data_IF_492821288459
#
_entry.id   IF_492821288459
#
_cell.length_a   1.000
_cell.length_b   1.000
_cell.length_c   1.000
_cell.angle_alpha   90.00
_cell.angle_beta   90.00
_cell.angle_gamma   90.00
#
_symmetry.space_group_name_H-M   'P 1'
#
loop_
_entity.id
_entity.type
_entity.pdbx_description
1 polymer ?
#
# COMPACT_ATOMS: atom_id res chain seq x y z
N UNK A 1 -35.38 31.55 0.73
CA UNK A 1 -36.01 30.83 -1.21
C UNK A 1 -34.14 31.34 -1.54
N UNK A 2 -34.39 30.15 -2.18
CA UNK A 2 -33.14 29.37 -2.30
C UNK A 2 -31.94 30.23 -3.45
N UNK A 3 -30.76 30.26 -3.07
CA UNK A 3 -29.66 30.38 -3.85
C UNK A 3 -28.89 29.17 -4.35
N UNK A 4 -29.72 28.55 -5.58
CA UNK A 4 -29.16 27.21 -6.05
C UNK A 4 -27.76 27.88 -6.88
N UNK A 5 -26.73 27.73 -6.52
CA UNK A 5 -25.67 28.02 -7.99
C UNK A 5 -25.00 26.95 -7.93
N UNK A 6 -25.81 26.13 -8.83
CA UNK A 6 -24.46 25.94 -9.89
C UNK A 6 -23.42 25.65 -10.01
N UNK A 7 -22.81 23.95 -10.13
CA UNK A 7 -21.56 23.50 -11.21
C UNK A 7 -20.20 23.53 -10.12
N UNK A 8 -19.80 22.19 -9.88
CA UNK A 8 -19.30 21.80 -10.28
C UNK A 8 -19.10 19.98 -9.97
N UNK A 9 -19.00 19.40 -11.03
CA UNK A 9 -18.95 17.90 -10.45
C UNK A 9 -17.48 17.32 -10.14
N UNK A 10 -17.30 17.35 -9.26
CA UNK A 10 -16.60 16.09 -8.62
C UNK A 10 -16.68 14.52 -8.25
N UNK A 11 -17.01 14.35 -9.46
CA UNK A 11 -16.96 12.89 -9.76
C UNK A 11 -15.94 12.60 -9.99
N UNK A 12 -14.63 12.38 -8.83
CA UNK A 12 -13.14 11.73 -8.81
C UNK A 12 -14.05 10.26 -8.94
N UNK A 13 -14.70 9.70 -10.13
CA UNK A 13 -14.69 8.30 -10.94
C UNK A 13 -13.77 8.30 -11.30
N UNK A 14 -12.02 8.34 -10.82
CA UNK A 14 -11.17 8.30 -11.67
C UNK A 14 -10.58 6.87 -11.22
N UNK A 15 -10.72 5.72 -12.03
CA UNK A 15 -10.23 4.68 -12.11
C UNK A 15 -9.17 5.22 -12.37
N UNK A 16 -8.08 5.97 -11.30
CA UNK A 16 -6.71 6.22 -11.27
C UNK A 16 -5.68 4.91 -10.83
N UNK A 17 -5.51 4.44 -12.67
CA UNK A 17 -4.30 3.51 -12.25
C UNK A 17 -3.17 4.43 -11.99
N UNK A 18 -2.83 4.86 -10.59
CA UNK A 18 -1.71 5.92 -10.51
C UNK A 18 -0.47 5.05 -11.07
N UNK A 19 -0.15 5.95 -11.62
CA UNK A 19 1.38 5.00 -12.15
C UNK A 19 2.40 5.20 -11.23
N UNK A 20 3.02 4.27 -10.53
CA UNK A 20 3.41 4.77 -9.62
C UNK A 20 5.10 5.18 -10.53
N UNK A 21 5.74 5.79 -9.86
CA UNK A 21 7.13 6.18 -10.11
C UNK A 21 8.00 5.47 -10.02
N UNK A 22 9.05 5.19 -10.59
CA UNK A 22 10.32 4.33 -10.56
C UNK A 22 10.76 3.96 -9.20
N UNK A 23 10.53 4.85 -8.25
CA UNK A 23 10.70 4.54 -6.90
C UNK A 23 9.59 3.69 -6.07
N UNK A 24 8.62 3.57 -6.53
CA UNK A 24 7.47 3.20 -5.56
C UNK A 24 7.48 2.03 -4.88
N UNK A 25 8.61 1.30 -5.55
CA UNK A 25 8.69 -0.44 -4.89
C UNK A 25 9.56 0.03 -3.53
N UNK A 26 10.26 1.03 -3.83
CA UNK A 26 11.55 1.21 -2.55
C UNK A 26 10.83 2.31 -1.56
N UNK A 27 9.89 2.61 -1.90
CA UNK A 27 8.91 3.68 -0.89
C UNK A 27 7.73 2.98 0.07
N UNK A 28 7.14 1.75 -0.85
CA UNK A 28 6.27 1.00 -0.43
C UNK A 28 7.25 0.02 0.59
N UNK A 29 8.45 -0.32 0.18
CA UNK A 29 9.50 -1.40 1.22
C UNK A 29 9.19 -0.68 3.02
N UNK A 30 9.97 0.67 2.44
CA UNK A 30 10.02 1.51 3.61
C UNK A 30 8.78 1.74 4.76
N UNK A 31 7.92 1.95 4.44
CA UNK A 31 6.59 2.06 4.61
C UNK A 31 5.80 0.82 5.04
N UNK A 32 5.95 -0.26 4.76
CA UNK A 32 5.84 -1.88 5.06
C UNK A 32 6.75 -1.90 6.67
N UNK A 33 8.16 -1.50 6.55
CA UNK A 33 9.51 -1.62 7.64
C UNK A 33 9.33 -1.30 8.87
N UNK A 34 7.94 0.13 8.12
CA UNK A 34 7.65 0.92 9.82
C UNK A 34 6.50 0.28 10.40
N UNK A 35 5.34 -0.03 9.55
CA UNK A 35 4.29 -0.73 9.63
C UNK A 35 4.86 -2.13 10.79
N UNK A 36 5.53 -3.09 10.50
CA UNK A 36 6.16 -4.12 10.71
C UNK A 36 6.69 -3.92 12.76
N UNK A 37 7.62 -2.51 12.86
CA UNK A 37 8.24 -2.29 13.93
C UNK A 37 6.91 -1.96 15.10
N UNK A 38 5.52 -1.82 14.37
CA UNK A 38 4.26 -1.40 15.06
C UNK A 38 3.84 -2.98 15.73
N UNK A 39 4.00 -3.77 15.41
CA UNK A 39 3.61 -5.37 15.66
C UNK A 39 4.24 -5.61 17.02
N UNK A 40 3.84 -6.68 18.15
CA UNK A 40 4.58 -7.15 18.97
C UNK A 40 5.64 -7.51 18.93
N UNK A 41 6.32 -6.98 19.96
CA UNK A 41 8.18 -7.63 19.83
C UNK A 41 8.15 -8.78 19.68
N UNK A 42 9.20 -9.42 19.11
CA UNK A 42 10.00 -10.55 18.98
C UNK A 42 9.77 -11.38 17.97
N UNK A 43 9.74 -12.82 17.90
CA UNK A 43 9.74 -13.56 16.64
C UNK A 43 8.06 -13.16 15.41
N UNK A 44 7.07 -12.24 15.71
CA UNK A 44 6.25 -12.15 14.87
C UNK A 44 7.23 -10.99 13.87
N UNK A 45 7.69 -9.82 14.37
CA UNK A 45 8.25 -8.71 13.61
C UNK A 45 9.38 -9.21 12.60
N UNK A 46 10.14 -10.45 12.85
CA UNK A 46 11.29 -11.18 12.54
C UNK A 46 10.38 -11.85 11.12
N UNK A 47 9.25 -12.59 11.32
CA UNK A 47 8.90 -13.39 10.09
C UNK A 47 8.16 -12.48 9.49
N UNK A 48 7.58 -11.37 9.91
CA UNK A 48 6.82 -10.44 8.64
C UNK A 48 8.32 -9.59 7.86
N UNK A 49 9.36 -9.45 8.33
CA UNK A 49 10.51 -8.55 7.88
C UNK A 49 10.87 -9.46 6.89
N UNK A 50 11.49 -10.83 7.34
CA UNK A 50 11.53 -11.58 6.16
C UNK A 50 10.75 -11.91 5.15
N UNK A 51 9.23 -11.87 5.37
CA UNK A 51 8.66 -12.38 3.95
C UNK A 51 8.32 -11.38 3.28
N UNK A 52 8.35 -10.01 3.74
CA UNK A 52 8.32 -8.96 3.20
C UNK A 52 9.55 -8.49 2.46
N UNK A 53 10.85 -9.40 2.57
CA UNK A 53 11.93 -9.17 2.04
C UNK A 53 11.82 -10.17 0.43
N UNK A 54 11.27 -11.28 0.88
CA UNK A 54 11.52 -12.35 0.07
C UNK A 54 10.17 -11.93 -1.21
N UNK A 55 9.27 -11.16 -0.40
CA UNK A 55 8.19 -11.07 -1.40
C UNK A 55 8.57 -9.47 -2.30
N UNK A 56 9.40 -8.40 -2.28
CA UNK A 56 10.00 -7.40 -2.38
C UNK A 56 10.63 -7.83 -3.49
N UNK A 57 11.17 -8.90 -3.23
CA UNK A 57 12.69 -9.66 -4.58
C UNK A 57 11.30 -9.60 -5.91
N UNK A 58 10.55 -9.97 -5.74
CA UNK A 58 9.55 -9.96 -6.92
C UNK A 58 9.23 -8.98 -7.74
N UNK A 59 8.75 -7.73 -6.31
CA UNK A 59 8.63 -6.28 -7.04
C UNK A 59 9.42 -6.11 -7.64
N UNK A 60 10.81 -5.82 -7.67
CA UNK A 60 11.77 -5.16 -8.23
C UNK A 60 12.42 -5.59 -9.43
N UNK A 61 11.60 -6.60 -10.26
CA UNK A 61 11.42 -7.51 -11.00
C UNK A 61 10.53 -7.00 -12.52
N UNK A 62 9.32 -6.49 -11.80
CA UNK A 62 7.69 -6.64 -12.27
C UNK A 62 8.25 -5.19 -13.33
N UNK A 63 7.65 -5.02 -14.43
CA UNK A 63 8.21 -3.86 -15.12
C UNK A 63 6.47 -3.70 -15.83
N UNK A 64 5.81 -3.98 -15.84
CA UNK A 64 4.53 -3.62 -15.65
C UNK A 64 3.80 -2.38 -14.66
N UNK A 65 3.71 -1.05 -14.69
CA UNK A 65 2.85 -0.50 -14.32
C UNK A 65 1.45 -0.70 -13.34
N UNK A 66 0.48 -2.02 -13.80
CA UNK A 66 -0.50 -2.02 -13.43
C UNK A 66 -0.76 -2.48 -12.69
N UNK A 67 0.22 -4.02 -12.89
CA UNK A 67 0.36 -5.07 -12.33
C UNK A 67 1.22 -4.35 -10.67
N UNK A 68 2.44 -3.78 -11.13
CA UNK A 68 2.96 -2.48 -9.44
C UNK A 68 2.00 -2.02 -9.09
N UNK A 69 0.85 -1.51 -9.25
CA UNK A 69 0.06 -0.73 -8.75
C UNK A 69 -0.91 -1.45 -8.30
N UNK A 70 -1.58 -2.90 -8.47
CA UNK A 70 -2.20 -3.24 -7.92
C UNK A 70 -1.51 -4.26 -7.00
N UNK A 71 -0.26 -4.78 -7.01
CA UNK A 71 0.13 -5.24 -5.87
C UNK A 71 0.86 -4.32 -4.51
N UNK A 72 0.83 -3.05 -5.38
CA UNK A 72 1.01 -1.88 -4.13
C UNK A 72 -0.48 -1.47 -3.12
N UNK A 73 -1.87 -1.80 -3.65
CA UNK A 73 -2.63 -1.40 -3.15
C UNK A 73 -3.07 -2.73 -2.43
N UNK A 74 -2.50 -4.15 -2.89
CA UNK A 74 -2.92 -5.49 -1.90
C UNK A 74 -1.94 -5.36 -0.83
N UNK A 75 -0.59 -5.01 -1.07
CA UNK A 75 -0.03 -5.00 0.22
C UNK A 75 -0.02 -4.52 1.39
N UNK A 76 -0.77 -2.70 0.56
CA UNK A 76 -1.36 -2.14 2.14
C UNK A 76 -2.38 -2.56 2.44
N UNK A 77 -3.22 -2.84 2.08
CA UNK A 77 -4.32 -3.90 2.76
C UNK A 77 -3.61 -4.80 3.52
N UNK A 78 -3.01 -5.56 3.14
CA UNK A 78 -2.44 -7.12 3.64
C UNK A 78 -1.97 -6.66 5.20
N UNK A 79 -1.10 -5.65 5.04
CA UNK A 79 -0.58 -4.67 5.62
C UNK A 79 -1.37 -4.22 7.35
N UNK A 80 -2.09 -3.23 6.72
CA UNK A 80 -3.83 -2.78 7.79
C UNK A 80 -4.03 -4.17 8.20
N UNK A 81 -4.64 -5.05 7.49
CA UNK A 81 -5.23 -6.19 7.88
C UNK A 81 -4.22 -6.92 9.23
N UNK A 82 -2.93 -6.94 8.85
CA UNK A 82 -1.73 -7.43 9.93
C UNK A 82 -1.91 -6.67 11.21
N UNK A 83 -1.99 -5.41 11.29
CA UNK A 83 -1.69 -4.78 12.19
C UNK A 83 -3.17 -4.65 13.19
N UNK A 84 -4.04 -4.77 12.26
CA UNK A 84 -5.77 -4.63 12.76
C UNK A 84 -5.46 -6.47 13.97
N UNK A 85 -5.27 -7.21 13.59
CA UNK A 85 -5.06 -8.49 13.88
C UNK A 85 -4.31 -8.60 15.26
N UNK A 86 -2.86 -7.74 15.28
CA UNK A 86 -2.35 -7.76 16.21
C UNK A 86 -2.44 -6.44 17.51
N UNK A 87 -3.69 -5.24 17.08
CA UNK A 87 -4.03 -3.98 17.64
C UNK A 87 -4.49 -4.68 19.02
N UNK A 88 -5.43 -5.58 19.19
CA UNK A 88 -5.85 -6.30 20.01
C UNK A 88 -5.54 -6.77 20.69
#
# INVERSE_FOLDING_TARGET
MTCLSISACRRLSATATAVLGPNAAKDLYRDLVRKIKQLPAGGTQQYYKNYTRQVFYNFTEERDPETLSRLHTKARQDAEWVLNKYSK
#
